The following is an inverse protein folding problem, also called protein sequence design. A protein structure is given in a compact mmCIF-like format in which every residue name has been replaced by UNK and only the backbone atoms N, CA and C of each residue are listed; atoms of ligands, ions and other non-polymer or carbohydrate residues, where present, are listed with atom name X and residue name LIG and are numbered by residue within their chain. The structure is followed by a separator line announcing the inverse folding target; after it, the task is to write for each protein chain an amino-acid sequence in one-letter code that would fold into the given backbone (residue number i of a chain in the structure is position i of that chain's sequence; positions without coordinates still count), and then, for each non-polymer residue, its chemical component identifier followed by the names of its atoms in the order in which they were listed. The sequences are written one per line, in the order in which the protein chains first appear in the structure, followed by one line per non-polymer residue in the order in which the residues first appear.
data_IF_332595009425
#
_entry.id   IF_332595009425
#
_cell.length_a   1.000
_cell.length_b   1.000
_cell.length_c   1.000
_cell.angle_alpha   90.00
_cell.angle_beta   90.00
_cell.angle_gamma   90.00
#
_symmetry.space_group_name_H-M   'P 1'
#
loop_
_entity.id
_entity.type
_entity.pdbx_description
1 polymer ?
#
# COMPACT_ATOMS: atom_id res chain seq x y z
N UNK A 1 -33.28 15.72 24.30
CA UNK A 1 -32.45 14.52 24.33
C UNK A 1 -31.17 14.81 23.46
N UNK A 2 -30.23 14.81 23.48
CA UNK A 2 -28.77 14.74 22.86
C UNK A 2 -28.29 13.81 22.13
N UNK A 3 -28.58 13.63 20.99
CA UNK A 3 -27.88 12.03 20.10
C UNK A 3 -26.28 12.17 20.15
N UNK A 4 -25.92 12.11 21.19
CA UNK A 4 -24.57 11.75 20.34
C UNK A 4 -24.03 10.50 19.77
N UNK A 5 -23.57 10.78 18.57
CA UNK A 5 -22.85 9.96 17.63
C UNK A 5 -21.85 9.38 17.84
N UNK A 6 -21.57 8.10 18.34
CA UNK A 6 -20.11 7.54 17.77
C UNK A 6 -19.66 7.30 17.18
N UNK A 7 -18.63 8.55 16.48
CA UNK A 7 -18.07 7.56 15.07
C UNK A 7 -17.06 7.06 15.26
N UNK A 8 -17.18 5.67 14.60
CA UNK A 8 -16.43 4.50 14.92
C UNK A 8 -15.31 4.41 14.37
N UNK A 9 -14.94 5.07 13.26
CA UNK A 9 -14.27 4.96 12.24
C UNK A 9 -13.33 5.89 12.24
N UNK A 10 -12.73 6.52 13.17
CA UNK A 10 -11.36 7.49 13.34
C UNK A 10 -10.13 6.35 12.81
N UNK A 11 -10.20 6.65 11.39
CA UNK A 11 -8.49 6.08 10.36
C UNK A 11 -6.99 6.95 11.29
N UNK A 12 -6.73 5.86 12.22
CA UNK A 12 -5.42 6.21 12.82
C UNK A 12 -4.57 5.92 11.89
N UNK A 13 -3.21 6.46 12.06
CA UNK A 13 -1.84 6.80 11.58
C UNK A 13 -0.93 6.27 12.42
N UNK A 14 0.01 5.19 11.36
CA UNK A 14 1.90 5.29 12.66
C UNK A 14 2.24 6.19 11.41
N UNK A 15 3.77 6.56 12.50
CA UNK A 15 4.24 6.86 12.05
C UNK A 15 5.93 6.05 12.58
N UNK A 16 7.18 6.42 11.30
CA UNK A 16 8.23 5.74 11.16
C UNK A 16 9.13 6.99 11.01
N UNK A 17 10.46 6.96 11.62
CA UNK A 17 11.58 7.75 11.35
C UNK A 17 12.58 7.19 10.88
N UNK A 18 13.17 7.05 9.79
CA UNK A 18 14.17 6.58 9.42
C UNK A 18 15.80 7.52 9.10
N UNK A 19 16.75 7.33 9.83
CA UNK A 19 18.05 7.74 9.65
C UNK A 19 19.07 7.58 8.96
N UNK A 20 19.65 7.80 8.15
CA UNK A 20 21.08 7.33 7.23
C UNK A 20 21.84 8.60 7.09
N UNK A 21 22.83 8.15 7.16
CA UNK A 21 24.15 8.94 7.06
C UNK A 21 24.70 9.74 5.11
N UNK A 22 23.86 8.51 4.18
CA UNK A 22 24.06 8.75 3.11
C UNK A 22 23.07 8.94 2.36
N UNK A 23 22.75 9.46 1.45
CA UNK A 23 21.72 9.34 0.37
C UNK A 23 21.00 8.35 -0.42
N UNK A 24 22.12 7.53 -0.65
CA UNK A 24 21.88 5.95 -0.92
C UNK A 24 21.64 5.32 -0.43
N UNK A 25 22.14 5.52 0.97
CA UNK A 25 21.73 4.35 2.19
C UNK A 25 20.44 4.55 2.63
N UNK A 26 19.62 6.10 2.54
CA UNK A 26 18.51 6.65 2.72
C UNK A 26 17.17 5.93 1.67
N UNK A 27 17.48 5.70 0.30
CA UNK A 27 16.96 5.93 -0.62
C UNK A 27 16.66 4.45 -0.85
N UNK A 28 17.87 3.00 -0.09
CA UNK A 28 17.80 2.11 -0.55
C UNK A 28 16.36 1.51 1.12
N UNK A 29 16.61 2.33 2.10
CA UNK A 29 15.77 2.15 3.54
C UNK A 29 14.22 2.38 2.67
N UNK A 30 14.30 3.87 2.41
CA UNK A 30 12.83 4.32 1.93
C UNK A 30 12.21 3.14 0.65
N UNK A 31 12.83 2.91 -0.19
CA UNK A 31 12.29 1.60 -1.06
C UNK A 31 11.95 0.49 -0.14
N UNK A 32 12.94 -0.17 0.93
CA UNK A 32 12.45 -1.19 1.77
C UNK A 32 11.13 -0.83 2.48
N UNK A 33 10.76 -0.11 3.37
CA UNK A 33 9.85 0.78 3.89
C UNK A 33 8.57 0.76 2.52
N UNK A 34 8.60 1.31 1.61
CA UNK A 34 7.55 1.68 0.62
C UNK A 34 7.18 0.16 0.69
N UNK A 35 7.76 -0.67 0.24
CA UNK A 35 7.08 -2.54 -0.08
C UNK A 35 6.08 -2.81 0.95
N UNK A 36 6.39 -2.16 2.34
CA UNK A 36 6.38 -2.13 3.82
C UNK A 36 4.99 -1.38 3.69
N UNK A 37 4.36 -1.06 2.60
CA UNK A 37 3.06 0.16 2.20
C UNK A 37 3.49 1.31 3.34
N UNK A 38 4.60 2.41 3.62
CA UNK A 38 5.30 2.85 4.36
C UNK A 38 5.09 4.26 3.37
N UNK A 39 4.73 5.53 3.27
CA UNK A 39 4.28 6.61 2.63
C UNK A 39 5.47 7.26 2.85
N UNK A 40 6.42 7.95 2.09
CA UNK A 40 6.94 9.28 2.70
C UNK A 40 6.94 10.41 2.06
N UNK A 41 6.41 11.25 3.76
CA UNK A 41 6.02 12.39 3.90
C UNK A 41 7.26 13.60 3.45
N UNK A 42 7.94 13.23 4.22
CA UNK A 42 9.30 14.31 4.12
C UNK A 42 10.61 13.73 4.66
N UNK A 43 11.74 14.91 3.71
CA UNK A 43 13.34 14.47 3.58
C UNK A 43 13.84 15.69 4.07
N UNK A 44 14.87 15.32 5.42
CA UNK A 44 15.65 16.64 6.20
C UNK A 44 16.89 15.95 6.01
N UNK A 45 17.51 17.40 5.84
CA UNK A 45 19.27 17.14 5.89
C UNK A 45 19.80 17.97 6.71
N UNK A 46 20.34 17.03 8.07
CA UNK A 46 20.59 18.08 9.33
C UNK A 46 21.23 17.50 10.44
N UNK A 47 21.42 18.10 11.83
CA UNK A 47 21.96 17.49 12.50
C UNK A 47 21.53 16.75 13.21
N UNK A 48 21.13 15.36 13.49
CA UNK A 48 20.43 14.33 14.23
C UNK A 48 21.05 14.66 15.64
N UNK A 49 20.30 13.43 16.61
CA UNK A 49 20.52 13.67 18.03
C UNK A 49 21.75 13.55 18.38
N UNK A 50 22.38 13.13 17.51
CA UNK A 50 24.35 12.87 18.17
C UNK A 50 24.75 14.16 17.58
N UNK A 51 24.23 15.30 16.96
CA UNK A 51 25.09 15.94 16.28
C UNK A 51 25.56 16.08 14.78
N UNK A 52 25.43 14.52 14.49
CA UNK A 52 26.35 14.50 13.38
C UNK A 52 25.08 14.93 12.14
N UNK A 53 26.08 15.04 10.90
CA UNK A 53 24.71 15.32 9.63
C UNK A 53 24.51 13.98 8.88
N UNK A 54 23.08 13.92 9.01
CA UNK A 54 22.68 12.75 8.93
C UNK A 54 21.11 13.24 7.73
N UNK A 55 20.63 12.03 6.75
CA UNK A 55 19.27 12.10 6.29
C UNK A 55 18.27 11.71 7.06
N UNK A 56 17.54 12.37 7.26
CA UNK A 56 16.25 12.08 8.21
C UNK A 56 15.19 11.78 7.28
N UNK A 57 14.38 10.82 6.97
CA UNK A 57 13.02 10.44 6.04
C UNK A 57 11.94 10.09 7.35
N UNK A 58 11.20 11.01 6.80
CA UNK A 58 9.82 11.01 7.80
C UNK A 58 8.50 10.01 6.98
N UNK A 59 7.66 8.65 7.31
CA UNK A 59 6.89 8.70 6.57
C UNK A 59 5.77 7.97 7.89
N UNK A 60 4.21 8.00 7.20
CA UNK A 60 3.42 7.57 7.43
C UNK A 60 2.77 6.22 7.29
N UNK A 61 1.85 5.50 7.17
CA UNK A 61 1.18 4.37 7.10
C UNK A 61 -0.76 4.65 7.53
N UNK A 62 -1.60 4.48 7.10
CA UNK A 62 -2.75 4.12 7.55
C UNK A 62 -2.51 2.75 9.14
N UNK A 63 -2.65 3.00 9.92
CA UNK A 63 -2.89 2.16 10.85
C UNK A 63 -3.83 0.96 10.32
N UNK A 64 -3.30 -0.32 10.10
CA UNK A 64 -4.16 -1.37 10.05
C UNK A 64 -4.71 -2.09 11.53
N UNK A 65 -6.01 -1.05 11.27
CA UNK A 65 -6.43 -1.55 12.67
C UNK A 65 -7.04 -3.74 13.28
N UNK A 66 -6.20 -4.02 14.20
CA UNK A 66 -6.19 -5.06 14.33
C UNK A 66 -7.81 -5.40 14.22
N UNK A 67 -8.11 -6.53 13.23
CA UNK A 67 -9.68 -7.10 13.61
C UNK A 67 -10.18 -7.50 15.19
N UNK A 68 -10.84 -6.44 15.27
CA UNK A 68 -11.56 -6.51 16.96
C UNK A 68 -11.89 -8.58 16.80
N UNK A 69 -11.49 -8.64 18.01
CA UNK A 69 -11.77 -10.13 18.19
C UNK A 69 -13.33 -10.84 18.66
N UNK A 70 -13.97 -10.10 18.12
CA UNK A 70 -15.61 -10.04 18.19
C UNK A 70 -16.16 -10.48 16.97
N UNK A 71 -15.76 -11.36 15.63
CA UNK A 71 -16.15 -12.17 14.82
C UNK A 71 -15.93 -13.15 15.02
N UNK A 72 -15.26 -13.61 15.67
CA UNK A 72 -14.91 -15.08 15.82
C UNK A 72 -15.94 -16.03 16.01
N UNK A 73 -16.79 -16.13 15.16
CA UNK A 73 -17.96 -17.18 15.24
C UNK A 73 -19.24 -16.75 14.15
N UNK A 74 -19.10 -17.16 12.75
CA UNK A 74 -19.81 -17.43 11.95
C UNK A 74 -19.74 -18.80 11.06
N UNK A 75 -21.02 -19.94 10.91
CA UNK A 75 -20.04 -20.84 10.06
C UNK A 75 -19.94 -20.61 8.97
N UNK A 76 -19.26 -20.68 8.30
CA UNK A 76 -18.78 -21.46 6.93
C UNK A 76 -20.28 -21.82 6.27
N UNK A 77 -20.97 -21.30 5.57
CA UNK A 77 -22.03 -22.22 4.54
C UNK A 77 -21.69 -23.29 3.42
N UNK A 78 -21.34 -24.35 3.76
CA UNK A 78 -21.13 -25.72 3.22
C UNK A 78 -22.11 -25.69 2.03
N UNK A 79 -21.18 -25.02 0.65
CA UNK A 79 -21.78 -25.56 -0.71
C UNK A 79 -21.52 -26.44 -1.40
N UNK A 80 -21.92 -27.55 -1.18
CA UNK A 80 -21.64 -28.97 -2.04
C UNK A 80 -21.65 -28.56 -3.41
N UNK A 81 -20.58 -29.60 -3.81
CA UNK A 81 -20.72 -29.17 -5.59
C UNK A 81 -21.63 -30.47 -5.93
N UNK A 82 -22.22 -30.17 -7.02
CA UNK A 82 -22.95 -31.07 -7.81
C UNK A 82 -22.76 -30.33 -9.62
N UNK A 83 -22.09 -31.86 -9.87
CA UNK A 83 -22.04 -31.87 -12.00
C UNK A 83 -23.02 -32.17 -12.33
N UNK A 84 -23.62 -32.02 -13.56
CA UNK A 84 -22.91 -32.28 -14.71
C UNK A 84 -24.28 -31.51 -15.58
N UNK A 85 -23.91 -31.18 -17.28
CA UNK A 85 -22.61 -30.43 -17.75
C UNK A 85 -23.35 -29.64 -19.34
N UNK A 86 -22.55 -29.08 -19.94
CA UNK A 86 -22.53 -28.74 -21.28
C UNK A 86 -23.23 -27.38 -22.01
N UNK A 87 -23.23 -26.48 -22.60
CA UNK A 87 -22.47 -26.38 -23.47
C UNK A 87 -21.97 -24.86 -24.40
N UNK A 88 -20.88 -25.04 -24.80
CA UNK A 88 -20.79 -23.77 -25.88
C UNK A 88 -20.74 -22.78 -25.12
N UNK A 89 -19.15 -21.93 -25.96
CA UNK A 89 -18.96 -20.42 -26.14
C UNK A 89 -17.90 -19.88 -25.73
N UNK A 90 -16.83 -19.64 -25.87
CA UNK A 90 -15.38 -19.56 -26.10
C UNK A 90 -15.52 -18.01 -27.01
N UNK A 91 -15.07 -17.16 -26.64
CA UNK A 91 -13.50 -16.28 -26.77
C UNK A 91 -13.30 -15.96 -25.10
N UNK A 92 -11.78 -16.05 -25.01
CA UNK A 92 -10.83 -15.62 -25.39
C UNK A 92 -10.49 -13.85 -25.59
N UNK A 93 -9.17 -13.67 -24.98
CA UNK A 93 -8.65 -12.24 -25.19
C UNK A 93 -9.51 -11.31 -24.62
N UNK A 94 -9.24 -10.87 -23.34
CA UNK A 94 -9.19 -9.56 -23.03
C UNK A 94 -7.75 -8.73 -23.24
N UNK A 95 -7.66 -8.29 -24.31
CA UNK A 95 -6.56 -7.80 -24.59
C UNK A 95 -5.51 -6.83 -24.03
N UNK A 96 -4.08 -6.90 -23.94
CA UNK A 96 -3.38 -6.23 -23.12
C UNK A 96 -3.28 -5.24 -24.46
N UNK A 97 -2.47 -4.01 -23.67
CA UNK A 97 -2.29 -2.81 -23.85
C UNK A 97 -1.29 -3.03 -25.34
N UNK A 98 -1.73 -2.63 -26.32
CA UNK A 98 -1.08 -2.54 -27.31
C UNK A 98 0.28 -1.69 -27.55
N UNK A 99 1.64 -1.96 -27.19
CA UNK A 99 2.58 -1.11 -27.93
C UNK A 99 3.03 -0.81 -29.36
N UNK A 100 2.25 -1.70 -29.94
CA UNK A 100 2.87 -1.68 -31.67
C UNK A 100 2.60 -0.69 -32.56
N UNK A 101 2.29 0.82 -32.23
CA UNK A 101 1.82 1.50 -33.53
C UNK A 101 1.94 3.06 -32.69
N UNK A 102 2.94 3.65 -32.53
CA UNK A 102 3.68 4.61 -33.21
C UNK A 102 4.84 5.03 -32.93
N UNK A 103 5.85 4.95 -33.99
CA UNK A 103 7.44 5.28 -34.15
C UNK A 103 7.52 6.85 -34.58
N UNK A 104 7.71 7.83 -33.33
CA UNK A 104 8.27 9.20 -33.29
C UNK A 104 9.41 9.25 -34.11
N UNK A 105 8.66 9.68 -35.51
CA UNK A 105 9.91 10.47 -35.85
C UNK A 105 10.24 11.85 -35.53
N UNK A 106 11.19 11.85 -35.02
CA UNK A 106 11.80 12.96 -34.85
C UNK A 106 12.58 13.61 -36.37
N UNK A 107 11.95 14.80 -36.77
CA UNK A 107 12.80 15.80 -38.04
C UNK A 107 13.79 16.58 -37.42
N UNK A 108 14.72 16.78 -37.52
CA UNK A 108 15.98 17.65 -37.63
C UNK A 108 15.51 19.44 -37.95
#
# INVERSE_FOLDING_TARGET
MTKTAIIQAQQRWEYLNVVKRTDAALAAELNEQGQSGWELVSVIYGKDRKGELAWTGFLKRPATQPPSAASASQPVATAQPSQEAEKAGTPESSEGFDLSGDEFELKE
#
